data_IF_196942681460
#
_entry.id   IF_196942681460
#
_cell.length_a   1.000
_cell.length_b   1.000
_cell.length_c   1.000
_cell.angle_alpha   90.00
_cell.angle_beta   90.00
_cell.angle_gamma   90.00
#
_symmetry.space_group_name_H-M   'P 1'
#
loop_
_entity.id
_entity.type
_entity.pdbx_description
1 polymer ?
#
# COMPACT_ATOMS: atom_id res chain seq x y z
N UNK A 1 13.82 -26.97 21.49
CA UNK A 1 12.94 -26.11 20.80
C UNK A 1 13.08 -24.51 20.77
N UNK A 2 13.96 -23.95 20.30
CA UNK A 2 13.94 -22.62 20.18
C UNK A 2 12.61 -22.19 19.75
N UNK A 3 11.81 -20.97 20.65
CA UNK A 3 10.21 -20.44 20.56
C UNK A 3 10.97 -19.05 19.33
N UNK A 4 11.26 -19.47 17.84
CA UNK A 4 10.84 -18.00 17.62
C UNK A 4 10.04 -17.52 17.61
N UNK A 5 10.31 -16.23 18.18
CA UNK A 5 9.81 -14.85 19.00
C UNK A 5 9.13 -14.53 17.53
N UNK A 6 7.72 -14.80 17.03
CA UNK A 6 7.61 -13.77 15.73
C UNK A 6 7.73 -12.36 15.71
N UNK A 7 9.24 -11.82 15.21
CA UNK A 7 9.93 -10.46 15.37
C UNK A 7 8.49 -9.59 14.97
N UNK A 8 7.83 -8.52 15.68
CA UNK A 8 6.55 -7.92 15.76
C UNK A 8 7.15 -7.16 14.33
N UNK A 9 5.81 -6.95 13.47
CA UNK A 9 5.73 -5.90 12.64
C UNK A 9 4.94 -4.92 12.85
N UNK A 10 5.56 -3.39 12.52
CA UNK A 10 5.47 -2.37 12.14
C UNK A 10 4.42 -2.18 10.93
N UNK A 11 3.24 -1.58 10.98
CA UNK A 11 2.90 -0.80 10.06
C UNK A 11 2.90 0.85 9.81
N UNK A 12 3.55 1.10 8.63
CA UNK A 12 3.83 2.61 8.92
C UNK A 12 3.56 3.32 7.43
N UNK A 13 2.74 4.06 8.00
CA UNK A 13 1.96 4.82 6.97
C UNK A 13 2.63 5.90 6.57
N UNK A 14 3.19 6.57 5.77
CA UNK A 14 3.73 7.73 5.39
C UNK A 14 2.98 8.67 4.42
N UNK A 15 2.32 9.42 5.14
CA UNK A 15 1.40 10.41 4.22
C UNK A 15 1.69 11.68 4.20
N UNK A 16 1.30 12.55 3.32
CA UNK A 16 1.74 13.97 3.07
C UNK A 16 1.07 15.02 4.34
N UNK A 17 0.70 14.43 5.03
CA UNK A 17 0.42 15.58 5.79
C UNK A 17 0.74 15.17 7.50
N UNK A 18 0.84 13.74 7.71
CA UNK A 18 1.47 12.92 9.10
C UNK A 18 1.45 11.63 8.72
N UNK A 19 2.66 10.99 9.32
CA UNK A 19 2.46 9.58 9.64
C UNK A 19 1.86 8.88 10.62
N UNK A 20 1.52 7.75 10.59
CA UNK A 20 1.00 7.13 11.28
C UNK A 20 1.49 5.83 11.04
N UNK A 21 1.60 5.27 12.59
CA UNK A 21 2.47 4.14 13.58
C UNK A 21 1.43 2.86 13.89
N UNK A 22 1.34 1.86 13.43
CA UNK A 22 0.56 0.89 14.08
C UNK A 22 1.43 -0.66 14.47
N UNK A 23 1.29 -0.50 15.78
CA UNK A 23 2.46 -2.08 15.89
C UNK A 23 0.74 -3.22 16.89
N UNK A 24 0.50 -4.18 16.02
CA UNK A 24 -0.29 -5.42 16.30
C UNK A 24 0.49 -6.46 16.80
N UNK A 25 -0.73 -6.94 18.01
CA UNK A 25 0.05 -8.65 17.96
C UNK A 25 -0.93 -9.58 17.98
N UNK A 26 -0.54 -10.27 17.16
CA UNK A 26 -1.60 -11.36 16.86
C UNK A 26 -1.57 -12.45 18.21
N UNK A 27 -2.39 -12.98 18.60
CA UNK A 27 -3.05 -14.44 19.27
C UNK A 27 -4.28 -14.99 18.72
N UNK A 28 -4.07 -16.07 18.70
CA UNK A 28 -5.21 -17.12 18.21
C UNK A 28 -5.83 -16.72 17.00
N UNK A 29 -5.02 -15.80 15.70
CA UNK A 29 -6.30 -15.08 14.64
C UNK A 29 -6.94 -14.12 15.33
N UNK A 30 -6.51 -13.40 16.35
CA UNK A 30 -7.16 -12.39 16.65
C UNK A 30 -5.88 -11.05 17.00
N UNK A 31 -6.28 -9.84 16.27
CA UNK A 31 -5.67 -8.62 16.16
C UNK A 31 -5.93 -8.09 17.53
N UNK A 32 -4.85 -7.53 18.22
CA UNK A 32 -4.64 -6.85 19.20
C UNK A 32 -3.96 -5.44 19.44
N UNK A 33 -4.37 -4.34 19.25
CA UNK A 33 -3.22 -3.16 18.96
C UNK A 33 -2.57 -2.74 20.13
N UNK A 34 -1.04 -3.11 19.92
CA UNK A 34 0.06 -2.34 20.72
C UNK A 34 0.46 -1.11 20.93
N UNK A 35 0.60 -0.63 19.63
CA UNK A 35 0.76 1.09 19.71
C UNK A 35 0.13 1.32 18.78
N UNK A 36 -0.19 2.56 19.22
CA UNK A 36 -0.28 3.62 17.96
C UNK A 36 -0.13 5.22 18.30
N UNK A 37 0.78 5.83 16.74
CA UNK A 37 1.21 6.51 16.92
C UNK A 37 0.81 7.89 15.81
N UNK A 38 0.49 9.01 15.64
CA UNK A 38 0.57 9.80 14.82
C UNK A 38 2.05 11.28 15.15
N UNK A 39 2.61 11.11 13.74
CA UNK A 39 3.55 12.17 14.00
C UNK A 39 3.09 13.60 12.71
N UNK A 40 2.74 14.56 13.17
CA UNK A 40 2.71 15.65 11.69
C UNK A 40 3.73 15.47 10.82
N UNK A 41 4.18 15.70 9.48
CA UNK A 41 4.66 16.16 8.73
C UNK A 41 4.84 17.66 8.33
N UNK A 42 6.03 18.55 7.99
CA UNK A 42 5.96 19.59 7.24
C UNK A 42 5.40 19.45 5.66
N UNK A 43 4.64 20.21 4.80
CA UNK A 43 3.76 20.10 3.83
C UNK A 43 4.96 19.92 2.71
N UNK A 44 6.20 20.49 2.95
CA UNK A 44 7.56 20.31 1.86
C UNK A 44 7.88 18.80 2.20
N UNK A 45 8.03 18.24 2.86
CA UNK A 45 8.54 16.98 3.36
C UNK A 45 8.27 15.75 2.09
N UNK A 46 6.45 15.89 1.94
CA UNK A 46 6.12 14.88 0.81
C UNK A 46 5.18 15.96 -0.03
N UNK A 47 5.19 16.08 -1.58
CA UNK A 47 4.62 16.18 -2.55
C UNK A 47 4.10 15.39 -3.48
N UNK A 48 2.56 15.24 -3.73
CA UNK A 48 1.92 14.12 -4.72
C UNK A 48 2.51 12.88 -3.77
N UNK A 49 2.64 12.32 -3.00
CA UNK A 49 3.01 11.16 -2.88
C UNK A 49 4.81 10.89 -2.84
N UNK A 50 5.83 12.17 -3.28
CA UNK A 50 7.04 11.59 -3.39
C UNK A 50 7.57 12.74 -2.01
N UNK A 51 8.88 11.61 -1.86
CA UNK A 51 9.77 12.64 -0.48
C UNK A 51 10.84 13.52 -1.35
N UNK A 52 10.32 14.58 -1.19
CA UNK A 52 11.04 16.01 -1.50
C UNK A 52 12.15 15.97 -0.06
N UNK A 53 12.13 15.82 0.64
CA UNK A 53 12.94 15.94 1.70
C UNK A 53 13.09 15.05 2.83
N UNK A 54 14.27 14.08 2.43
CA UNK A 54 14.01 12.82 3.09
C UNK A 54 14.79 12.76 4.74
N UNK A 55 15.47 13.97 4.78
CA UNK A 55 15.70 14.26 6.67
C UNK A 55 14.80 14.55 7.49
N UNK A 56 13.61 15.12 6.88
CA UNK A 56 12.59 15.78 7.74
C UNK A 56 11.63 14.53 7.77
N UNK A 57 11.86 13.39 6.76
CA UNK A 57 10.82 11.95 6.82
C UNK A 57 11.59 11.15 7.87
N UNK A 58 13.22 11.33 7.62
CA UNK A 58 13.69 10.21 8.85
C UNK A 58 13.88 10.70 10.32
N UNK A 59 13.77 12.03 10.77
CA UNK A 59 13.53 12.74 11.49
C UNK A 59 11.95 12.21 12.18
N UNK A 60 10.48 12.32 11.95
CA UNK A 60 9.56 12.02 11.87
C UNK A 60 9.36 11.04 12.86
N UNK A 61 10.38 10.14 11.72
CA UNK A 61 10.01 8.20 11.88
C UNK A 61 10.95 8.24 13.31
N UNK A 62 12.30 8.99 13.44
CA UNK A 62 12.29 8.81 14.55
C UNK A 62 11.80 9.22 16.09
N UNK A 63 10.96 10.75 16.09
CA UNK A 63 9.86 11.01 16.83
C UNK A 63 8.88 10.13 16.93
N UNK A 64 8.32 9.57 16.05
CA UNK A 64 7.30 8.50 15.94
C UNK A 64 7.58 7.45 16.87
N UNK A 65 9.03 7.05 16.68
CA UNK A 65 9.32 5.78 17.45
C UNK A 65 9.79 5.95 18.78
N UNK A 66 10.21 7.19 18.93
CA UNK A 66 10.34 7.38 20.22
C UNK A 66 9.19 7.75 21.42
N UNK A 67 8.26 8.19 20.64
CA UNK A 67 6.88 8.94 21.18
C UNK A 67 6.00 7.46 21.48
N UNK A 68 6.04 6.72 20.48
CA UNK A 68 5.46 4.88 21.08
C UNK A 68 5.99 4.47 21.35
N UNK A 69 7.30 4.64 21.80
CA UNK A 69 8.17 3.58 22.42
C UNK A 69 8.32 2.02 21.81
N UNK A 70 8.07 1.67 20.04
CA UNK A 70 7.99 0.71 19.86
C UNK A 70 9.78 0.35 19.44
N UNK A 71 9.45 -1.08 19.97
CA UNK A 71 10.63 -1.63 20.06
C UNK A 71 11.20 -2.72 18.96
N UNK A 72 10.38 -2.97 17.96
CA UNK A 72 10.61 -3.82 16.83
C UNK A 72 11.09 -3.18 15.39
N UNK A 73 11.84 -3.85 14.88
CA UNK A 73 12.78 -3.19 13.56
C UNK A 73 12.38 -3.77 12.60
N UNK A 74 11.16 -4.67 12.54
CA UNK A 74 10.28 -5.06 10.97
C UNK A 74 9.13 -3.68 10.46
N UNK A 75 9.65 -3.19 9.56
CA UNK A 75 9.02 -2.37 9.37
C UNK A 75 7.77 -2.76 8.05
N UNK A 76 6.35 -2.69 7.74
CA UNK A 76 5.47 -2.52 6.24
C UNK A 76 5.11 -1.62 6.50
N UNK A 77 5.03 -0.62 4.94
CA UNK A 77 4.66 0.12 4.08
C UNK A 77 3.47 0.01 3.51
N UNK A 78 3.15 1.21 2.88
CA UNK A 78 2.26 1.15 1.83
C UNK A 78 2.40 2.28 0.52
N UNK A 79 2.34 2.05 -0.77
CA UNK A 79 2.48 3.52 -1.75
C UNK A 79 1.24 3.14 -2.40
N UNK A 80 0.97 4.83 -2.70
CA UNK A 80 -0.18 4.89 -3.73
C UNK A 80 0.43 5.79 -5.04
N UNK A 81 -1.00 6.45 -5.57
CA UNK A 81 -0.21 7.53 -6.66
C UNK A 81 -0.03 6.92 -8.18
N UNK A 82 0.51 7.87 -8.64
CA UNK A 82 0.81 7.83 -10.26
C UNK A 82 1.58 6.41 -10.41
N UNK A 83 2.39 6.48 -9.50
CA UNK A 83 3.65 5.55 -9.77
C UNK A 83 3.34 3.89 -9.58
N UNK A 84 2.06 3.70 -9.20
CA UNK A 84 1.34 3.13 -8.77
C UNK A 84 0.23 2.37 -9.72
N UNK A 85 0.40 0.82 -10.68
CA UNK A 85 -0.32 0.33 -11.52
C UNK A 85 -0.80 -0.61 -11.05
N UNK A 86 -2.21 -0.76 -10.91
CA UNK A 86 -3.12 -1.50 -10.81
C UNK A 86 -3.59 -2.18 -12.08
N UNK A 87 -3.87 -3.75 -12.36
CA UNK A 87 -4.82 -4.56 -13.61
C UNK A 87 -5.28 -5.10 -13.54
N UNK A 88 -6.31 -5.28 -13.39
CA UNK A 88 -6.71 -7.34 -14.12
C UNK A 88 -6.34 -7.52 -15.74
N UNK A 89 -5.89 -8.14 -15.53
CA UNK A 89 -5.24 -9.16 -16.96
C UNK A 89 -6.03 -10.62 -17.38
N UNK A 90 -6.64 -10.54 -18.79
CA UNK A 90 -6.89 -12.12 -19.09
C UNK A 90 -5.96 -12.73 -19.79
N UNK A 91 -5.36 -13.93 -19.94
CA UNK A 91 -4.14 -14.21 -20.27
C UNK A 91 -4.24 -16.16 -20.35
N UNK A 92 -3.90 -16.59 -21.43
CA UNK A 92 -3.94 -17.88 -21.47
C UNK A 92 -3.62 -18.60 -20.07
N UNK A 93 -4.55 -19.58 -20.12
CA UNK A 93 -3.92 -20.45 -18.53
C UNK A 93 -2.66 -21.23 -18.92
N UNK A 94 -2.10 -21.29 -18.01
CA UNK A 94 -0.74 -21.70 -17.89
C UNK A 94 0.06 -21.94 -16.61
N UNK A 95 0.88 -23.44 -16.40
CA UNK A 95 0.98 -23.66 -14.88
C UNK A 95 2.02 -22.28 -14.54
N UNK A 96 2.02 -22.32 -13.22
CA UNK A 96 3.06 -21.31 -12.31
C UNK A 96 4.15 -20.55 -12.43
N UNK A 97 4.61 -22.00 -13.03
CA UNK A 97 6.11 -21.80 -13.14
C UNK A 97 6.42 -21.38 -14.99
N UNK A 98 5.54 -21.16 -15.31
CA UNK A 98 5.52 -20.59 -16.93
C UNK A 98 4.75 -19.06 -16.86
N UNK A 99 3.91 -18.94 -15.87
CA UNK A 99 3.51 -17.60 -15.30
C UNK A 99 4.38 -16.76 -15.15
N UNK A 100 5.69 -17.06 -14.39
CA UNK A 100 6.52 -16.05 -13.60
C UNK A 100 7.21 -15.42 -15.02
N UNK A 101 7.93 -16.18 -15.98
CA UNK A 101 8.44 -15.52 -17.42
C UNK A 101 7.74 -14.81 -18.15
N UNK A 102 6.37 -15.23 -18.59
CA UNK A 102 5.08 -14.32 -19.30
C UNK A 102 4.95 -13.61 -18.78
N UNK A 103 4.68 -13.32 -17.10
CA UNK A 103 3.59 -12.32 -17.00
C UNK A 103 4.88 -11.06 -17.58
N UNK A 104 5.88 -10.76 -17.74
CA UNK A 104 6.76 -9.94 -17.81
C UNK A 104 6.21 -8.99 -18.96
N UNK A 105 6.25 -9.96 -20.17
CA UNK A 105 5.69 -9.67 -21.32
C UNK A 105 4.46 -9.25 -21.76
N UNK A 106 3.45 -9.94 -20.97
CA UNK A 106 2.17 -9.20 -20.79
C UNK A 106 2.12 -8.18 -19.99
N UNK A 107 2.67 -7.61 -18.98
CA UNK A 107 2.90 -6.26 -18.04
C UNK A 107 3.39 -5.47 -19.23
N UNK A 108 4.17 -5.53 -20.03
CA UNK A 108 4.74 -4.34 -20.88
C UNK A 108 3.41 -3.77 -21.78
N UNK A 109 2.37 -5.09 -22.23
CA UNK A 109 1.20 -4.10 -22.50
C UNK A 109 0.33 -2.91 -21.99
N UNK A 110 0.50 -3.24 -20.11
CA UNK A 110 -1.20 -2.89 -19.72
C UNK A 110 0.72 -1.61 -18.52
N UNK A 111 1.41 -1.35 -18.67
CA UNK A 111 2.45 -0.91 -17.89
C UNK A 111 2.72 0.62 -18.71
N UNK A 112 2.32 1.65 -18.33
CA UNK A 112 3.30 3.22 -19.17
C UNK A 112 4.30 3.24 -18.79
N UNK A 113 5.21 2.56 -17.95
CA UNK A 113 6.82 2.79 -17.64
C UNK A 113 7.69 1.18 -18.61
N UNK A 114 8.89 1.68 -18.31
CA UNK A 114 9.73 0.67 -18.84
C UNK A 114 9.72 -0.02 -18.05
N UNK A 115 9.62 -1.61 -18.18
CA UNK A 115 9.40 -2.90 -17.46
C UNK A 115 10.34 -2.91 -16.38
N UNK A 116 11.76 -2.61 -16.89
CA UNK A 116 12.81 -2.62 -15.89
C UNK A 116 12.82 -1.31 -15.15
N UNK A 117 11.82 -0.51 -14.94
CA UNK A 117 11.84 0.76 -14.14
C UNK A 117 11.06 0.70 -12.75
N UNK A 118 10.15 -0.80 -13.00
CA UNK A 118 9.36 -0.76 -12.07
C UNK A 118 9.68 -2.64 -11.26
N UNK A 119 8.92 -2.55 -10.11
CA UNK A 119 8.80 -3.61 -9.53
C UNK A 119 7.65 -4.51 -9.89
N UNK A 120 7.15 -5.29 -10.37
CA UNK A 120 5.77 -6.34 -10.74
C UNK A 120 5.77 -7.43 -9.48
N UNK A 121 4.74 -7.30 -9.51
CA UNK A 121 4.27 -8.44 -8.44
C UNK A 121 2.80 -8.88 -9.19
N UNK A 122 1.99 -10.36 -8.93
CA UNK A 122 0.64 -10.55 -9.48
C UNK A 122 0.27 -11.11 -8.53
N UNK A 123 -0.97 -11.66 -8.33
CA UNK A 123 -1.83 -12.75 -8.04
C UNK A 123 -2.74 -13.10 -9.36
N UNK A 124 -2.84 -14.66 -9.03
CA UNK A 124 -3.62 -15.46 -9.73
C UNK A 124 -5.39 -15.21 -8.74
N UNK A 125 -6.15 -14.82 -9.70
CA UNK A 125 -7.95 -14.53 -9.06
C UNK A 125 -8.39 -15.67 -9.56
N UNK A 126 -8.26 -16.16 -10.95
CA UNK A 126 -8.73 -17.68 -11.30
C UNK A 126 -8.23 -18.12 -12.37
N UNK A 127 -8.00 -19.31 -11.89
CA UNK A 127 -7.40 -20.24 -13.01
C UNK A 127 -7.92 -20.35 -14.22
N UNK A 128 -8.88 -20.70 -14.37
CA UNK A 128 -10.10 -20.60 -15.33
C UNK A 128 -10.95 -21.55 -15.31
N UNK A 129 -12.07 -21.77 -16.09
CA UNK A 129 -13.05 -22.73 -15.75
C UNK A 129 -12.61 -23.69 -16.46
N UNK A 130 -13.12 -24.82 -15.87
CA UNK A 130 -12.96 -26.02 -17.07
C UNK A 130 -13.45 -26.05 -18.29
N UNK A 131 -12.57 -25.53 -19.71
CA UNK A 131 -12.77 -25.17 -20.98
C UNK A 131 -13.07 -23.83 -20.94
N UNK A 132 -12.98 -22.84 -20.41
CA UNK A 132 -11.76 -21.63 -20.84
C UNK A 132 -10.57 -21.70 -20.93
N UNK A 133 -9.73 -21.07 -22.07
CA UNK A 133 -8.23 -21.13 -22.11
C UNK A 133 -7.96 -19.97 -21.54
N UNK A 134 -8.43 -19.04 -20.58
CA UNK A 134 -7.93 -17.92 -19.92
C UNK A 134 -7.91 -18.08 -18.46
N UNK A 135 -7.45 -17.74 -17.75
CA UNK A 135 -6.96 -17.11 -16.44
C UNK A 135 -6.77 -15.83 -16.40
N UNK A 136 -7.24 -15.52 -15.08
CA UNK A 136 -7.21 -13.91 -14.68
C UNK A 136 -6.54 -13.54 -13.46
N UNK A 137 -5.90 -12.72 -13.92
CA UNK A 137 -4.41 -12.10 -13.32
C UNK A 137 -4.62 -10.78 -12.62
N UNK A 138 -4.34 -10.15 -11.54
CA UNK A 138 -4.39 -9.00 -10.92
C UNK A 138 -2.44 -9.04 -10.81
N UNK A 139 -2.53 -7.75 -11.74
CA UNK A 139 -1.21 -7.46 -11.89
C UNK A 139 -0.66 -6.16 -10.93
N UNK A 140 0.25 -5.76 -10.56
CA UNK A 140 0.81 -4.95 -9.65
C UNK A 140 2.08 -4.14 -10.14
N UNK A 141 2.15 -2.74 -10.35
CA UNK A 141 3.47 -2.60 -10.97
C UNK A 141 3.75 -1.62 -10.05
N UNK A 142 5.23 -0.81 -9.50
CA UNK A 142 5.59 0.29 -9.01
C UNK A 142 6.74 0.65 -9.35
N UNK A 143 6.59 1.93 -10.06
CA UNK A 143 8.23 2.58 -10.06
C UNK A 143 9.32 2.58 -8.86
N UNK A 144 10.53 1.36 -9.35
CA UNK A 144 11.70 1.19 -8.98
C UNK A 144 12.09 2.31 -7.90
N UNK A 145 12.27 3.50 -7.89
CA UNK A 145 12.56 4.96 -7.14
C UNK A 145 11.62 5.01 -6.57
N UNK A 146 10.48 4.71 -7.34
CA UNK A 146 9.30 5.03 -5.46
C UNK A 146 9.81 4.34 -4.45
N UNK A 147 10.01 2.87 -4.88
CA UNK A 147 9.64 1.65 -3.85
C UNK A 147 11.24 2.01 -2.87
N UNK A 148 12.21 2.22 -3.62
CA UNK A 148 13.55 2.73 -3.34
C UNK A 148 13.18 4.00 -2.38
N UNK A 149 12.80 5.23 -2.51
CA UNK A 149 12.94 5.76 -1.80
C UNK A 149 12.42 6.10 -0.09
N UNK A 150 10.87 5.33 -0.23
CA UNK A 150 10.47 5.03 1.10
C UNK A 150 11.38 3.74 1.86
N UNK A 151 12.01 3.03 1.08
CA UNK A 151 12.79 1.97 1.68
C UNK A 151 14.20 2.43 2.64
N UNK A 152 14.57 3.41 1.63
CA UNK A 152 15.77 4.24 1.87
C UNK A 152 15.00 5.28 3.46
N UNK A 153 14.10 6.04 3.77
CA UNK A 153 14.21 6.71 4.64
C UNK A 153 13.65 5.73 5.93
N UNK A 154 12.98 4.58 5.61
CA UNK A 154 12.84 3.73 6.92
C UNK A 154 14.18 3.24 7.32
N UNK A 155 15.27 3.00 6.19
CA UNK A 155 16.20 2.47 6.88
C UNK A 155 17.45 3.41 7.38
N UNK A 156 17.29 4.49 6.61
CA UNK A 156 18.35 5.47 7.80
C UNK A 156 17.84 6.03 9.32
N UNK A 157 16.37 5.71 9.41
CA UNK A 157 15.91 5.34 10.62
C UNK A 157 16.38 4.20 11.31
N UNK A 158 17.22 3.67 11.06
CA UNK A 158 17.92 1.94 11.35
C UNK A 158 16.53 1.01 11.90
N UNK A 159 15.90 1.52 10.55
CA UNK A 159 14.41 -0.08 10.35
C UNK A 159 14.52 -0.84 9.13
N UNK A 160 13.93 -2.01 9.80
CA UNK A 160 14.26 -3.11 8.35
C UNK A 160 12.92 -2.95 7.46
N UNK A 161 12.78 -2.69 6.39
CA UNK A 161 11.44 -2.92 5.33
C UNK A 161 11.14 -4.41 4.95
N UNK A 162 10.15 -4.90 5.36
CA UNK A 162 10.00 -6.26 5.03
C UNK A 162 8.77 -6.77 4.19
N UNK A 163 7.79 -5.46 4.28
CA UNK A 163 7.02 -5.69 3.28
C UNK A 163 6.50 -4.07 2.71
N UNK A 164 6.26 -3.94 1.16
CA UNK A 164 6.05 -2.96 0.28
C UNK A 164 4.64 -3.41 -0.11
N UNK A 165 3.60 -2.78 0.17
CA UNK A 165 1.98 -3.06 0.10
C UNK A 165 1.59 -1.63 -1.12
N UNK A 166 0.35 -2.07 -1.33
CA UNK A 166 -0.80 -0.75 -2.13
C UNK A 166 -1.62 -0.39 -0.84
N UNK A 167 -1.89 0.79 -0.82
CA UNK A 167 -2.51 1.44 0.08
C UNK A 167 -4.03 1.14 -0.10
N UNK A 168 -4.61 0.64 -1.26
CA UNK A 168 -5.72 0.04 -1.75
C UNK A 168 -5.86 -1.00 -0.81
N UNK A 169 -4.93 -2.11 -1.24
CA UNK A 169 -4.90 -3.75 -0.18
C UNK A 169 -4.81 -3.30 1.25
N UNK A 170 -3.86 -2.58 1.46
CA UNK A 170 -3.72 -2.87 2.76
C UNK A 170 -4.90 -2.57 3.62
N UNK A 171 -6.08 -1.03 2.84
CA UNK A 171 -7.18 -0.66 3.31
C UNK A 171 -8.14 -1.90 3.69
N UNK A 172 -8.41 -2.65 2.17
CA UNK A 172 -8.96 -3.97 1.88
C UNK A 172 -8.63 -5.22 2.99
N UNK A 173 -7.34 -5.07 3.12
CA UNK A 173 -6.85 -6.43 4.18
C UNK A 173 -7.25 -5.40 5.60
N UNK A 174 -7.67 -4.45 6.15
CA UNK A 174 -7.89 -4.12 7.21
C UNK A 174 -9.32 -3.99 7.49
N UNK A 175 -10.33 -3.97 6.45
CA UNK A 175 -11.65 -4.22 6.39
C UNK A 175 -11.99 -6.00 6.43
N UNK A 176 -11.43 -6.60 6.01
CA UNK A 176 -11.95 -7.96 6.02
C UNK A 176 -11.36 -8.26 7.24
N UNK A 177 -10.14 -7.84 7.75
CA UNK A 177 -9.81 -8.49 9.02
C UNK A 177 -10.95 -7.94 9.86
N UNK A 178 -11.31 -6.72 9.66
CA UNK A 178 -12.53 -6.68 11.09
C UNK A 178 -14.08 -6.36 10.63
N UNK A 179 -14.64 -7.02 9.64
CA UNK A 179 -15.77 -6.86 9.05
C UNK A 179 -16.12 -8.27 8.55
N UNK A 180 -17.01 -8.82 8.25
CA UNK A 180 -17.88 -9.70 7.39
C UNK A 180 -18.09 -9.44 6.02
N UNK A 181 -17.54 -9.94 5.15
CA UNK A 181 -17.42 -9.80 3.80
C UNK A 181 -18.45 -10.59 3.32
N UNK A 182 -19.71 -9.75 3.00
CA UNK A 182 -20.96 -10.44 2.44
C UNK A 182 -20.75 -9.97 0.72
N UNK A 183 -20.24 -11.22 0.37
CA UNK A 183 -20.28 -11.22 -0.94
C UNK A 183 -21.33 -10.95 -2.14
N UNK A 184 -22.45 -10.65 -1.22
CA UNK A 184 -23.54 -10.14 -2.36
C UNK A 184 -23.63 -8.32 -2.39
N UNK A 185 -22.56 -7.47 -1.89
CA UNK A 185 -22.62 -6.44 -1.68
C UNK A 185 -21.52 -5.55 -2.06
N UNK A 186 -21.92 -4.67 -2.75
CA UNK A 186 -20.68 -3.40 -3.39
C UNK A 186 -20.06 -2.97 -2.34
N UNK A 187 -18.96 -2.70 -1.94
CA UNK A 187 -18.90 -2.04 -1.19
C UNK A 187 -17.05 -0.94 -1.63
N UNK A 188 -17.46 0.11 -0.94
CA UNK A 188 -16.75 0.91 -1.81
C UNK A 188 -15.50 1.74 -0.06
N UNK A 189 -14.42 1.32 -0.41
CA UNK A 189 -13.25 1.49 0.71
C UNK A 189 -12.76 2.73 0.13
N UNK A 190 -12.84 4.02 0.94
CA UNK A 190 -12.51 5.28 0.32
C UNK A 190 -11.78 6.05 1.69
N UNK A 191 -10.62 5.99 1.28
CA UNK A 191 -9.44 6.42 2.51
C UNK A 191 -9.08 8.21 1.40
N UNK A 192 -9.64 9.36 2.42
CA UNK A 192 -9.10 10.37 2.12
C UNK A 192 -8.33 11.22 2.84
N UNK A 193 -7.07 11.21 2.22
CA UNK A 193 -5.93 11.97 2.55
C UNK A 193 -6.02 13.26 2.47
N UNK A 194 -4.48 13.78 2.65
CA UNK A 194 -4.31 15.43 2.87
C UNK A 194 -4.62 15.78 1.22
N UNK A 195 -3.43 15.00 0.27
CA UNK A 195 -3.53 15.16 -0.83
C UNK A 195 -3.96 14.20 -1.95
N UNK A 196 -3.96 13.06 -1.48
CA UNK A 196 -4.77 11.79 -2.35
C UNK A 196 -5.55 11.70 -1.54
N UNK A 197 -6.87 10.68 -2.48
CA UNK A 197 -7.95 10.03 -2.16
C UNK A 197 -7.77 8.54 -3.06
N UNK A 198 -7.49 7.58 -2.30
CA UNK A 198 -7.84 6.14 -2.35
C UNK A 198 -8.98 5.72 -2.76
N UNK A 199 -9.68 5.31 -3.83
CA UNK A 199 -11.13 4.52 -3.96
C UNK A 199 -10.54 3.27 -4.50
N UNK A 200 -11.20 2.30 -3.40
CA UNK A 200 -11.09 0.51 -4.02
C UNK A 200 -12.51 0.41 -3.90
N UNK A 201 -13.35 -0.47 -4.75
CA UNK A 201 -14.22 -1.06 -5.15
C UNK A 201 -14.28 -2.19 -5.16
N UNK A 202 -14.90 -3.08 -3.87
CA UNK A 202 -15.67 -4.70 -3.84
C UNK A 202 -16.36 -4.78 -4.73
N UNK A 203 -16.50 -6.08 -5.05
CA UNK A 203 -17.69 -6.79 -5.54
C UNK A 203 -17.30 -8.22 -5.18
N UNK A 204 -18.11 -8.82 -4.78
CA UNK A 204 -17.88 -10.70 -4.69
C UNK A 204 -17.02 -10.49 -3.99
N UNK A 205 -16.03 -9.83 -2.98
CA UNK A 205 -15.47 -10.16 -2.12
C UNK A 205 -14.19 -9.93 -2.90
N UNK A 206 -14.13 -8.97 -4.20
CA UNK A 206 -12.69 -9.17 -4.88
C UNK A 206 -12.64 -7.73 -5.15
N UNK A 207 -11.47 -6.90 -5.32
CA UNK A 207 -11.26 -5.65 -5.57
C UNK A 207 -11.50 -5.61 -7.63
N UNK A 208 -12.96 -4.98 -7.78
CA UNK A 208 -13.40 -4.70 -9.02
C UNK A 208 -12.98 -3.30 -9.70
N UNK A 209 -12.66 -2.19 -8.73
CA UNK A 209 -12.29 -1.30 -9.42
C UNK A 209 -11.35 -0.68 -8.81
N UNK A 210 -10.66 0.27 -8.99
CA UNK A 210 -9.29 0.69 -7.76
C UNK A 210 -9.24 2.16 -8.60
N UNK A 211 -8.83 3.33 -7.82
CA UNK A 211 -8.36 4.31 -8.64
C UNK A 211 -8.28 5.15 -7.42
N UNK A 212 -6.62 5.89 -7.34
CA UNK A 212 -6.11 6.76 -6.92
C UNK A 212 -6.25 8.54 -7.38
N UNK A 213 -6.81 9.56 -6.72
CA UNK A 213 -7.36 11.00 -7.14
C UNK A 213 -6.08 12.04 -6.20
N UNK A 214 -5.86 12.67 -7.11
CA UNK A 214 -5.14 13.87 -6.81
C UNK A 214 -5.96 14.95 -6.04
N UNK A 215 -6.70 14.81 -5.31
CA UNK A 215 -7.72 16.05 -4.50
C UNK A 215 -7.30 14.76 -3.14
N UNK A 216 -7.91 15.76 -2.12
CA UNK A 216 -7.63 15.23 -1.10
C UNK A 216 -8.01 16.48 0.15
N UNK A 217 -7.76 16.36 1.26
CA UNK A 217 -8.42 17.44 2.51
C UNK A 217 -7.75 18.57 2.32
N UNK A 218 -6.14 18.75 1.65
CA UNK A 218 -5.75 20.31 1.55
C UNK A 218 -6.84 20.87 0.42
N UNK A 219 -7.22 20.77 -0.55
CA UNK A 219 -7.94 21.42 -1.49
C UNK A 219 -9.23 21.84 -0.79
N UNK A 220 -10.12 21.52 0.31
CA UNK A 220 -10.94 22.12 1.46
C UNK A 220 -10.65 23.24 1.93
N UNK A 221 -9.09 22.41 3.18
CA UNK A 221 -8.48 23.78 3.52
C UNK A 221 -8.12 25.03 2.63
N UNK A 222 -7.56 24.75 1.46
CA UNK A 222 -7.48 25.91 0.50
C UNK A 222 -8.88 26.93 0.04
N UNK A 223 -9.88 26.00 -0.29
CA UNK A 223 -10.54 26.51 -0.36
C UNK A 223 -11.27 27.56 0.24
N UNK A 224 -11.27 27.13 2.01
CA UNK A 224 -12.23 27.80 2.79
C UNK A 224 -11.04 28.78 2.92
N UNK A 225 -9.78 28.88 3.02
CA UNK A 225 -8.98 29.71 2.98
C UNK A 225 -8.98 31.04 1.58
N UNK A 226 -9.40 30.77 0.96
CA UNK A 226 -9.80 30.98 -0.27
C UNK A 226 -11.05 32.16 0.20
N UNK A 227 -11.95 31.76 0.55
CA UNK A 227 -13.32 32.38 0.50
C UNK A 227 -13.33 33.32 2.02
N UNK A 228 -12.33 32.90 2.65
CA UNK A 228 -12.57 33.79 4.30
C UNK A 228 -11.40 34.46 4.54
N UNK A 229 -10.53 34.85 3.75
CA UNK A 229 -9.33 35.44 3.86
C UNK A 229 -9.71 36.94 2.69
#
# INVERSE_FOLDING_TARGET
MLFSRSKGLVGLDIGSSAMKLVELKERKGEYSLQRLGIEPLSPEAIVDGSIMDSSLVVDAIHRLNDATGVKATNYATSLSGHSVIIKKIQMPAMPPEDLSDQIQWEAEQYIPFDINDVRLDYVILSEGEPGRENMEVLLVAVKRDKVNDYVSVISQAGKSVWLVDVDAFAIQNAYETNYDVDPTKVIALVNMGAGVTNINILARGATAFWRDISFGGNQFTEALQREFN
#
